data_IF_414370562292
#
_entry.id   IF_414370562292
#
_cell.length_a   1.000
_cell.length_b   1.000
_cell.length_c   1.000
_cell.angle_alpha   90.00
_cell.angle_beta   90.00
_cell.angle_gamma   90.00
#
_symmetry.space_group_name_H-M   'P 1'
#
loop_
_entity.id
_entity.type
_entity.pdbx_description
1 polymer ?
#
# COMPACT_ATOMS: atom_id res chain seq x y z
N UNK A 1 -23.53 16.26 21.89
CA UNK A 1 -23.03 17.69 21.95
C UNK A 1 -22.88 18.06 20.69
N UNK A 2 -22.82 19.21 21.18
CA UNK A 2 -22.53 20.16 19.44
C UNK A 2 -21.06 19.89 19.55
N UNK A 3 -20.43 19.98 18.48
CA UNK A 3 -19.19 20.24 17.85
C UNK A 3 -18.60 21.35 17.62
N UNK A 4 -17.71 21.97 18.56
CA UNK A 4 -17.43 23.22 18.35
C UNK A 4 -16.77 23.65 16.92
N UNK A 5 -16.83 24.68 16.56
CA UNK A 5 -15.91 25.22 15.39
C UNK A 5 -14.31 25.15 15.98
N UNK A 6 -13.85 25.11 16.75
CA UNK A 6 -12.34 24.96 17.25
C UNK A 6 -12.36 23.68 16.85
N UNK A 7 -12.74 22.72 16.75
CA UNK A 7 -12.64 21.30 17.19
C UNK A 7 -12.99 20.50 15.60
N UNK A 8 -13.82 21.47 15.15
CA UNK A 8 -13.36 21.29 13.41
C UNK A 8 -12.15 21.54 12.72
N UNK A 9 -11.55 22.89 13.27
CA UNK A 9 -10.94 23.44 12.88
C UNK A 9 -9.47 22.27 12.96
N UNK A 10 -9.12 21.91 14.22
CA UNK A 10 -8.14 20.97 14.81
C UNK A 10 -8.47 19.76 13.97
N UNK A 11 -9.66 19.27 13.83
CA UNK A 11 -9.65 17.71 13.03
C UNK A 11 -8.95 18.20 11.49
N UNK A 12 -9.49 19.06 11.11
CA UNK A 12 -8.90 19.37 9.77
C UNK A 12 -7.58 19.81 9.75
N UNK A 13 -6.93 20.23 10.50
CA UNK A 13 -5.84 20.21 10.43
C UNK A 13 -4.80 19.32 10.72
N UNK A 14 -5.33 17.87 11.54
CA UNK A 14 -5.17 16.78 11.96
C UNK A 14 -5.06 16.26 10.72
N UNK A 15 -6.13 16.47 10.03
CA UNK A 15 -6.35 15.79 8.72
C UNK A 15 -5.64 16.54 7.26
N UNK A 16 -5.33 17.47 7.69
CA UNK A 16 -4.55 17.81 6.66
C UNK A 16 -2.95 17.65 6.42
N UNK A 17 -2.52 17.72 7.71
CA UNK A 17 -1.13 17.10 7.85
C UNK A 17 -0.55 16.25 7.07
N UNK A 18 0.39 16.06 6.01
CA UNK A 18 1.17 15.11 5.38
C UNK A 18 1.17 13.93 6.23
N UNK A 19 0.60 12.90 5.59
CA UNK A 19 0.58 11.22 6.08
C UNK A 19 1.25 10.35 5.21
N UNK A 20 2.97 9.95 5.01
CA UNK A 20 3.06 8.95 4.70
C UNK A 20 2.46 7.65 4.83
N UNK A 21 1.74 6.65 4.06
CA UNK A 21 0.94 5.92 4.40
C UNK A 21 1.81 4.60 3.41
N UNK A 22 2.26 3.66 4.02
CA UNK A 22 2.76 2.08 3.48
C UNK A 22 1.74 1.28 2.88
N UNK A 23 1.80 0.83 1.94
CA UNK A 23 0.97 -0.19 1.36
C UNK A 23 1.98 -1.43 0.61
N UNK A 24 1.32 -2.67 1.68
CA UNK A 24 1.80 -3.78 1.65
C UNK A 24 0.79 -4.82 0.71
N UNK A 25 0.98 -5.73 -0.70
CA UNK A 25 0.41 -6.38 -1.41
C UNK A 25 1.14 -7.79 -1.18
N UNK A 26 0.23 -8.66 -0.74
CA UNK A 26 0.48 -10.28 -0.99
C UNK A 26 -0.52 -10.76 -2.29
N UNK A 27 -0.04 -11.35 -3.49
CA UNK A 27 -1.40 -11.96 -4.76
C UNK A 27 -1.06 -13.56 -4.80
N UNK A 28 -1.89 -14.23 -4.62
CA UNK A 28 -1.24 -15.60 -4.89
C UNK A 28 -1.30 -16.35 -6.29
N UNK A 29 -0.04 -16.43 -6.89
CA UNK A 29 0.28 -16.60 -8.26
C UNK A 29 -0.32 -18.48 -7.69
N UNK A 30 -0.86 -18.73 -9.42
CA UNK A 30 -1.73 -19.55 -9.14
C UNK A 30 -2.86 -20.10 -9.43
N UNK A 31 -3.27 -19.43 -8.66
CA UNK A 31 -4.45 -19.18 -7.77
C UNK A 31 -5.49 -19.62 -8.67
N UNK A 32 -5.38 -19.14 -10.49
CA UNK A 32 -5.95 -19.35 -11.49
C UNK A 32 -6.45 -20.47 -11.93
N UNK A 33 -5.24 -20.80 -12.12
CA UNK A 33 -5.09 -22.65 -12.37
C UNK A 33 -5.66 -23.59 -11.77
N UNK A 34 -5.07 -23.84 -10.37
CA UNK A 34 -5.83 -24.01 -9.13
C UNK A 34 -7.36 -24.12 -9.19
N UNK A 35 -8.43 -22.92 -8.87
CA UNK A 35 -9.86 -22.39 -9.53
C UNK A 35 -9.94 -23.70 -10.98
N UNK A 36 -9.23 -23.79 -12.22
CA UNK A 36 -9.62 -24.22 -13.33
C UNK A 36 -9.05 -25.99 -13.24
N UNK A 37 -8.73 -26.46 -12.45
CA UNK A 37 -8.03 -27.26 -12.56
C UNK A 37 -9.21 -28.55 -12.73
N UNK A 38 -9.31 -29.27 -13.51
CA UNK A 38 -11.01 -30.26 -14.21
C UNK A 38 -10.58 -31.18 -12.68
N UNK A 39 -11.71 -31.00 -11.86
CA UNK A 39 -12.26 -32.04 -11.02
C UNK A 39 -11.35 -33.28 -11.67
N UNK A 40 -10.54 -34.08 -11.12
CA UNK A 40 -10.26 -35.58 -11.02
C UNK A 40 -11.39 -36.86 -11.01
N UNK A 41 -11.92 -36.94 -12.53
CA UNK A 41 -12.57 -37.97 -12.75
C UNK A 41 -12.00 -39.44 -12.35
N UNK A 42 -12.71 -39.80 -10.78
CA UNK A 42 -12.66 -40.99 -10.81
C UNK A 42 -13.62 -41.39 -10.12
N UNK A 43 -13.84 -42.89 -10.22
CA UNK A 43 -14.95 -44.05 -9.71
C UNK A 43 -16.04 -43.87 -9.06
N UNK A 44 -17.49 -43.88 -9.79
CA UNK A 44 -18.25 -43.80 -8.96
C UNK A 44 -18.42 -44.24 -7.14
N UNK A 45 -19.55 -43.65 -6.69
CA UNK A 45 -20.14 -44.09 -5.44
C UNK A 45 -19.70 -43.48 -4.24
N UNK A 46 -19.21 -42.56 -4.41
CA UNK A 46 -19.13 -42.09 -2.88
C UNK A 46 -19.92 -40.00 -3.11
N UNK A 47 -20.69 -39.96 -2.24
CA UNK A 47 -21.06 -38.99 -2.51
C UNK A 47 -20.66 -38.10 -0.87
N UNK A 48 -19.76 -37.28 -1.64
CA UNK A 48 -18.49 -36.40 -0.33
C UNK A 48 -18.72 -35.56 -0.64
N UNK A 49 -18.93 -34.20 0.60
CA UNK A 49 -19.00 -33.01 0.33
C UNK A 49 -17.74 -32.21 -0.40
N UNK A 50 -18.12 -31.45 -1.31
CA UNK A 50 -17.45 -30.52 -1.74
C UNK A 50 -15.59 -30.76 -1.96
N UNK A 51 -15.24 -31.30 -2.75
CA UNK A 51 -13.39 -30.92 -3.31
C UNK A 51 -13.08 -29.78 -3.81
N UNK A 52 -13.20 -28.85 -3.14
CA UNK A 52 -13.32 -27.18 -3.43
C UNK A 52 -11.68 -27.06 -2.68
N UNK A 53 -10.58 -27.91 -3.24
CA UNK A 53 -9.11 -27.44 -3.01
C UNK A 53 -8.72 -26.35 -3.19
N UNK A 54 -9.47 -25.24 -4.11
CA UNK A 54 -8.94 -23.72 -4.37
C UNK A 54 -9.40 -23.02 -3.27
N UNK A 55 -10.77 -23.56 -2.50
CA UNK A 55 -11.50 -22.48 -2.28
C UNK A 55 -10.59 -22.66 -0.50
N UNK A 56 -10.22 -23.90 0.11
CA UNK A 56 -10.01 -24.00 1.26
C UNK A 56 -8.45 -23.62 1.19
N UNK A 57 -7.85 -23.70 0.07
CA UNK A 57 -6.45 -22.79 -0.12
C UNK A 57 -6.38 -21.53 -0.16
N UNK A 58 -7.20 -20.42 -0.43
CA UNK A 58 -7.64 -19.56 -0.59
C UNK A 58 -8.04 -19.14 1.27
N UNK A 59 -8.65 -19.90 1.65
CA UNK A 59 -9.64 -19.78 3.30
C UNK A 59 -7.78 -19.80 3.93
N UNK A 60 -7.12 -20.70 3.75
CA UNK A 60 -5.68 -21.19 4.33
C UNK A 60 -5.13 -19.66 4.00
N UNK A 61 -4.74 -19.23 2.93
CA UNK A 61 -3.85 -17.63 2.83
C UNK A 61 -4.39 -16.67 3.60
N UNK A 62 -6.08 -16.42 3.12
CA UNK A 62 -6.41 -15.23 3.70
C UNK A 62 -6.26 -15.38 5.60
N UNK A 63 -6.16 -16.57 6.04
CA UNK A 63 -6.32 -16.47 7.86
C UNK A 63 -4.61 -16.68 8.10
N UNK A 64 -3.88 -17.19 7.45
CA UNK A 64 -2.67 -17.40 7.67
C UNK A 64 -1.73 -16.66 7.50
N UNK A 65 -1.54 -15.28 6.71
CA UNK A 65 -1.20 -14.64 6.37
C UNK A 65 -1.37 -13.99 7.31
N UNK A 66 -2.38 -13.16 7.63
CA UNK A 66 -2.71 -12.20 9.03
C UNK A 66 -1.81 -12.82 10.51
N UNK A 67 -2.24 -13.95 10.59
CA UNK A 67 -1.62 -14.89 11.67
C UNK A 67 -0.19 -14.69 11.83
N UNK A 68 0.22 -15.06 10.55
CA UNK A 68 1.91 -15.00 10.67
C UNK A 68 2.43 -13.64 10.62
N UNK A 69 2.01 -12.76 9.95
CA UNK A 69 1.84 -10.99 10.27
C UNK A 69 2.32 -11.03 11.57
N UNK A 70 0.58 -11.18 12.30
CA UNK A 70 0.56 -11.13 13.87
C UNK A 70 1.95 -11.41 14.39
N UNK A 71 1.93 -12.74 13.92
CA UNK A 71 3.28 -13.35 15.18
C UNK A 71 4.42 -12.42 14.88
N UNK A 72 4.36 -11.94 13.89
CA UNK A 72 6.18 -11.53 13.70
C UNK A 72 5.98 -10.62 13.61
N UNK A 73 4.75 -9.53 14.13
CA UNK A 73 5.18 -8.21 14.55
C UNK A 73 5.08 -8.41 16.14
N UNK A 74 4.26 -9.16 16.83
CA UNK A 74 4.34 -9.42 17.99
C UNK A 74 5.99 -9.70 19.03
N UNK A 75 6.55 -10.50 17.76
CA UNK A 75 7.82 -10.82 18.04
C UNK A 75 8.81 -9.61 18.09
N UNK A 76 8.88 -8.79 16.95
CA UNK A 76 9.55 -7.97 16.92
C UNK A 76 9.53 -7.09 18.06
N UNK A 77 8.04 -6.53 18.12
CA UNK A 77 7.64 -6.13 19.69
C UNK A 77 8.27 -6.14 20.77
N UNK A 78 7.99 -7.49 21.03
CA UNK A 78 8.45 -8.32 22.60
C UNK A 78 10.41 -7.81 22.39
N UNK A 79 10.80 -7.91 20.83
CA UNK A 79 12.32 -7.43 21.25
C UNK A 79 12.31 -6.34 21.21
N UNK A 80 12.05 -5.45 20.44
CA UNK A 80 12.37 -4.19 21.36
C UNK A 80 12.39 -3.45 22.68
N UNK A 81 10.97 -3.85 22.98
CA UNK A 81 10.50 -3.60 24.39
C UNK A 81 11.87 -4.69 25.53
N UNK A 82 12.71 -5.42 25.14
CA UNK A 82 14.04 -5.84 25.64
C UNK A 82 14.90 -4.80 25.38
N UNK A 83 14.65 -4.21 24.52
CA UNK A 83 15.99 -3.41 24.48
C UNK A 83 15.68 -2.31 25.70
N UNK A 84 17.08 -1.67 26.76
CA UNK A 84 16.57 -0.78 27.46
C UNK A 84 16.15 0.37 27.33
N UNK A 85 15.81 1.10 26.10
CA UNK A 85 14.83 1.76 25.13
C UNK A 85 13.70 2.02 24.85
N UNK A 86 12.90 2.79 26.21
CA UNK A 86 11.15 2.57 25.32
C UNK A 86 10.32 3.06 24.68
N UNK A 87 11.54 4.19 23.83
CA UNK A 87 10.80 4.76 22.14
C UNK A 87 11.16 4.25 21.31
N UNK A 88 11.79 3.13 21.04
CA UNK A 88 12.54 2.47 20.38
C UNK A 88 11.11 1.47 19.53
N UNK A 89 9.84 1.32 20.61
CA UNK A 89 8.98 0.90 19.85
C UNK A 89 7.79 1.19 19.28
N UNK A 90 7.86 2.86 19.89
CA UNK A 90 7.05 4.10 18.79
C UNK A 90 7.80 4.29 17.47
N UNK A 91 9.47 4.62 17.85
CA UNK A 91 10.47 5.45 16.58
C UNK A 91 10.59 4.16 15.48
N UNK A 92 10.41 2.90 15.94
CA UNK A 92 10.83 1.91 15.20
C UNK A 92 9.40 0.78 14.41
N UNK A 93 8.47 0.99 15.18
CA UNK A 93 7.33 0.24 14.66
C UNK A 93 5.88 1.18 14.79
N UNK A 94 5.53 1.88 15.83
CA UNK A 94 4.32 2.38 16.00
C UNK A 94 3.54 1.91 15.47
N UNK A 95 1.79 2.07 15.34
CA UNK A 95 1.31 1.38 14.97
C UNK A 95 1.22 -0.01 13.77
N UNK A 96 0.23 -0.99 14.30
CA UNK A 96 0.27 -2.32 13.37
C UNK A 96 -0.39 -1.56 11.64
N UNK A 97 0.06 -2.25 10.84
CA UNK A 97 -0.44 -2.58 9.70
C UNK A 97 -1.81 -3.07 9.58
N UNK A 98 -2.96 -2.10 8.74
CA UNK A 98 -4.23 -3.15 9.15
C UNK A 98 -4.30 -3.19 7.52
N UNK A 99 -5.62 -4.33 7.57
CA UNK A 99 -6.11 -5.17 6.06
C UNK A 99 -6.72 -3.58 5.77
N UNK A 100 -6.40 -3.28 4.38
CA UNK A 100 -7.44 -1.93 3.87
C UNK A 100 -8.36 -3.19 2.96
N UNK A 101 -8.17 -3.64 2.09
CA UNK A 101 -9.20 -4.24 1.17
C UNK A 101 -8.47 -5.72 0.64
N UNK A 102 -9.60 -6.61 0.18
CA UNK A 102 -8.98 -7.65 -0.55
C UNK A 102 -9.43 -7.46 -2.17
N UNK A 103 -8.48 -7.68 -3.02
CA UNK A 103 -9.02 -7.60 -4.24
C UNK A 103 -9.08 -9.03 -5.27
N UNK A 104 -9.52 -10.22 -4.94
CA UNK A 104 -9.75 -11.42 -5.62
C UNK A 104 -9.02 -12.11 -4.53
N UNK A 105 -7.68 -12.48 -5.02
CA UNK A 105 -7.10 -13.51 -3.81
C UNK A 105 -5.98 -12.24 -3.58
N UNK A 106 -5.92 -11.31 -4.14
CA UNK A 106 -4.75 -10.45 -3.55
C UNK A 106 -5.24 -9.77 -2.25
N UNK A 107 -4.22 -9.49 -0.78
CA UNK A 107 -4.06 -8.95 -0.12
C UNK A 107 -3.53 -7.77 -0.08
N UNK A 108 -4.39 -6.60 0.08
CA UNK A 108 -4.03 -4.89 0.37
C UNK A 108 -3.40 -4.33 1.95
N UNK A 109 -2.38 -4.80 2.64
CA UNK A 109 -2.48 -4.05 4.22
C UNK A 109 -1.67 -2.22 4.02
N UNK A 110 -2.54 -1.68 4.90
CA UNK A 110 -1.87 -0.30 5.01
C UNK A 110 -1.40 0.29 6.38
N UNK A 111 -0.37 1.45 6.21
CA UNK A 111 0.67 1.94 7.70
C UNK A 111 0.47 2.95 7.12
N UNK A 112 0.10 3.86 8.47
CA UNK A 112 0.97 4.92 8.58
C UNK A 112 2.58 5.47 9.03
N UNK A 113 3.42 5.90 8.34
CA UNK A 113 4.72 6.00 8.47
C UNK A 113 5.43 7.66 9.27
N UNK A 114 5.24 7.22 10.82
CA UNK A 114 5.42 8.50 11.35
C UNK A 114 7.48 8.31 11.66
N UNK A 115 7.88 7.51 10.94
CA UNK A 115 9.20 7.46 11.23
C UNK A 115 9.47 6.87 9.85
N UNK A 116 11.00 7.02 9.43
CA UNK A 116 11.69 5.88 8.28
C UNK A 116 11.79 4.80 8.68
N UNK A 117 12.18 4.62 9.97
CA UNK A 117 12.29 2.84 10.89
C UNK A 117 11.55 2.01 10.72
N UNK A 118 9.84 2.50 10.34
CA UNK A 118 8.60 1.86 10.76
C UNK A 118 8.33 1.61 9.20
N UNK A 119 9.21 1.83 8.10
CA UNK A 119 8.65 1.34 6.64
C UNK A 119 9.95 0.64 6.59
N UNK A 120 11.13 0.04 6.76
CA UNK A 120 11.87 -0.73 7.01
C UNK A 120 11.60 -1.78 7.78
N UNK A 121 11.15 -1.41 9.03
CA UNK A 121 10.70 -2.76 9.99
C UNK A 121 9.65 -3.37 9.09
N UNK A 122 8.40 -2.78 8.83
CA UNK A 122 7.52 -3.14 8.19
C UNK A 122 7.41 -4.33 7.34
N UNK A 123 8.65 -3.42 6.19
CA UNK A 123 9.00 -4.66 5.10
C UNK A 123 10.07 -6.20 5.70
N UNK A 124 10.95 -5.70 6.24
CA UNK A 124 11.50 -7.19 7.09
C UNK A 124 10.73 -7.49 7.88
N UNK A 125 9.47 -7.18 8.49
CA UNK A 125 8.69 -8.39 9.31
C UNK A 125 7.56 -8.77 8.26
N UNK A 126 7.47 -8.27 7.33
CA UNK A 126 6.56 -8.59 5.93
C UNK A 126 7.46 -10.15 5.82
N UNK A 127 8.56 -9.75 4.94
CA UNK A 127 9.32 -11.00 4.59
C UNK A 127 9.52 -12.20 5.30
N UNK A 128 9.80 -12.02 6.99
CA UNK A 128 9.46 -13.00 7.78
C UNK A 128 8.25 -13.58 7.83
N UNK A 129 7.11 -12.97 7.31
CA UNK A 129 5.64 -13.48 7.49
C UNK A 129 5.26 -14.10 6.56
N UNK A 130 6.15 -14.08 5.03
CA UNK A 130 6.07 -14.92 3.74
C UNK A 130 6.40 -15.94 3.71
N UNK A 131 7.47 -15.72 4.26
CA UNK A 131 8.66 -16.51 4.95
C UNK A 131 8.09 -18.12 5.76
N UNK A 132 7.28 -17.51 6.74
CA UNK A 132 6.47 -18.32 7.93
C UNK A 132 5.80 -19.00 7.01
N UNK A 133 4.93 -18.33 6.47
CA UNK A 133 3.75 -18.71 5.55
C UNK A 133 3.88 -19.78 4.48
N UNK A 134 4.73 -19.98 3.75
CA UNK A 134 5.52 -20.59 2.73
C UNK A 134 5.91 -21.88 3.61
N UNK A 135 6.54 -22.13 4.91
CA UNK A 135 6.70 -22.92 5.60
C UNK A 135 5.35 -23.97 6.29
N UNK A 136 3.89 -23.21 6.24
CA UNK A 136 2.88 -23.26 6.72
C UNK A 136 2.37 -23.96 5.73
N UNK A 137 2.26 -23.52 4.12
CA UNK A 137 1.75 -24.37 2.75
C UNK A 137 2.33 -25.39 2.54
N UNK A 138 4.18 -25.54 2.75
CA UNK A 138 5.13 -26.86 2.95
C UNK A 138 3.83 -27.83 3.46
N UNK A 139 3.88 -27.81 4.88
CA UNK A 139 3.74 -28.86 5.62
C UNK A 139 2.37 -29.05 5.80
N UNK A 140 1.02 -28.12 5.80
CA UNK A 140 -0.49 -27.90 6.36
C UNK A 140 -1.54 -28.62 4.92
N UNK A 141 -0.58 -27.87 4.03
CA UNK A 141 -1.46 -28.52 2.48
C UNK A 141 -0.43 -28.75 1.59
N UNK A 142 0.70 -29.12 1.31
CA UNK A 142 1.53 -30.05 0.57
C UNK A 142 1.07 -29.46 -0.48
N UNK A 143 0.92 -28.15 -1.12
CA UNK A 143 0.96 -27.76 -1.90
C UNK A 143 1.59 -26.76 -3.13
N UNK A 144 2.72 -26.99 -3.50
CA UNK A 144 3.66 -26.50 -3.97
C UNK A 144 3.51 -25.59 -5.56
N UNK A 145 2.37 -25.76 -6.21
CA UNK A 145 2.01 -25.60 -7.34
C UNK A 145 1.57 -23.80 -7.08
N UNK A 146 1.31 -23.20 -5.81
CA UNK A 146 1.01 -21.84 -5.55
C UNK A 146 2.46 -21.40 -5.06
N UNK A 147 2.65 -19.68 -5.43
CA UNK A 147 3.47 -18.81 -4.33
C UNK A 147 2.91 -18.12 -4.16
N UNK A 148 3.56 -16.86 -3.63
CA UNK A 148 3.11 -15.18 -3.20
C UNK A 148 3.84 -14.58 -3.63
N UNK A 149 3.49 -13.48 -4.41
CA UNK A 149 4.63 -12.60 -5.17
C UNK A 149 3.91 -11.57 -4.48
N UNK A 150 5.02 -10.43 -3.77
CA UNK A 150 4.26 -9.09 -2.89
C UNK A 150 5.06 -7.83 -3.77
N UNK A 151 4.35 -6.44 -3.08
CA UNK A 151 5.10 -5.74 -3.62
C UNK A 151 4.59 -4.23 -3.01
N UNK A 152 5.19 -3.16 -2.66
CA UNK A 152 5.49 -1.95 -1.36
C UNK A 152 5.91 -0.96 -1.94
N UNK A 153 4.90 0.29 -1.58
CA UNK A 153 4.61 1.31 -2.10
C UNK A 153 4.53 2.25 -0.91
N UNK A 154 4.65 3.75 -1.18
CA UNK A 154 4.48 4.39 -0.19
C UNK A 154 3.69 5.49 -1.00
N UNK A 155 2.83 6.72 -0.54
CA UNK A 155 2.06 7.31 -1.55
C UNK A 155 1.97 8.53 0.20
N UNK A 156 2.07 9.74 -0.32
CA UNK A 156 1.50 11.50 0.88
C UNK A 156 -0.05 11.24 0.54
N UNK A 157 -0.59 11.61 1.70
CA UNK A 157 -2.23 11.66 2.02
C UNK A 157 -2.01 12.89 2.78
N UNK A 158 -3.33 14.10 2.67
CA UNK A 158 -4.14 13.67 1.77
C UNK A 158 -4.12 15.00 0.54
N UNK A 159 -2.52 15.12 0.39
CA UNK A 159 -2.93 16.81 -1.04
C UNK A 159 -2.01 15.58 -2.38
N UNK A 160 -1.11 14.95 -2.47
CA UNK A 160 -0.86 14.17 -3.78
C UNK A 160 -1.96 13.05 -4.05
N UNK A 161 -2.33 12.35 -2.87
CA UNK A 161 -3.21 11.27 -2.98
C UNK A 161 -4.48 11.42 -1.97
N UNK A 162 -5.54 11.46 -2.53
CA UNK A 162 -6.98 11.63 -2.02
C UNK A 162 -7.40 10.20 -1.03
N UNK A 163 -7.66 10.49 0.48
CA UNK A 163 -8.64 9.52 0.91
C UNK A 163 -9.96 10.24 1.19
N UNK A 164 -10.73 8.51 0.48
CA UNK A 164 -12.25 8.60 0.11
C UNK A 164 -12.86 8.23 0.82
N UNK A 165 -13.87 8.70 1.22
CA UNK A 165 -14.61 8.22 2.40
C UNK A 165 -16.16 7.28 1.75
N UNK A 166 -16.89 6.01 1.67
CA UNK A 166 -17.55 5.83 1.38
C UNK A 166 -18.63 4.89 1.98
N UNK A 167 -20.10 4.97 1.84
CA UNK A 167 -20.67 4.42 2.88
C UNK A 167 -21.35 2.97 1.69
N UNK A 168 -20.63 1.60 2.49
CA UNK A 168 -21.58 0.41 2.40
C UNK A 168 -23.09 0.61 1.94
N UNK A 169 -23.52 0.97 0.99
CA UNK A 169 -24.71 0.90 0.28
C UNK A 169 -25.51 -0.97 0.23
N UNK A 170 -25.94 -0.78 1.85
CA UNK A 170 -26.55 -2.43 2.13
C UNK A 170 -27.11 -2.77 0.91
N UNK A 171 -27.20 -4.14 0.48
CA UNK A 171 -27.30 -4.26 -1.24
C UNK A 171 -29.35 -3.88 -1.83
N UNK A 172 -28.84 -2.85 -2.29
CA UNK A 172 -30.34 -2.85 -3.22
C UNK A 172 -29.93 -4.71 -3.92
N UNK A 173 -31.31 -5.24 -2.89
CA UNK A 173 -31.80 -6.55 -4.19
C UNK A 173 -32.36 -5.92 -5.59
N UNK A 174 -31.81 -6.35 -6.78
CA UNK A 174 -31.85 -5.85 -7.90
C UNK A 174 -33.89 -6.19 -8.27
N UNK A 175 -34.88 -4.69 -7.92
CA UNK A 175 -35.77 -5.26 -8.90
C UNK A 175 -35.60 -5.36 -10.15
N UNK A 176 -35.98 -6.09 -11.07
CA UNK A 176 -35.95 -6.30 -12.91
C UNK A 176 -36.45 -5.04 -12.82
N UNK A 177 -35.74 -4.03 -13.80
CA UNK A 177 -35.91 -2.85 -14.33
C UNK A 177 -35.83 -3.09 -15.98
N UNK A 178 -36.61 -4.61 -16.36
CA UNK A 178 -36.19 -5.11 -17.74
C UNK A 178 -37.03 -3.51 -18.93
N UNK A 179 -35.81 -2.92 -19.37
CA UNK A 179 -36.35 -2.49 -21.22
C UNK A 179 -35.54 -2.27 -21.89
N UNK A 180 -35.35 -2.64 -23.10
CA UNK A 180 -34.50 -2.33 -24.31
C UNK A 180 -34.42 -1.59 -25.18
N UNK A 181 -33.95 -0.69 -25.33
CA UNK A 181 -34.26 -0.29 -26.95
C UNK A 181 -32.82 1.12 -27.09
N UNK A 182 -32.14 0.56 -28.05
CA UNK A 182 -31.15 1.52 -28.33
C UNK A 182 -31.80 2.93 -29.49
N UNK A 183 -30.96 4.24 -28.91
CA UNK A 183 -31.25 5.03 -29.51
C UNK A 183 -30.16 6.15 -29.42
N UNK A 184 -29.27 6.70 -30.30
CA UNK A 184 -28.96 8.51 -30.32
C UNK A 184 -27.76 8.95 -29.31
N UNK A 185 -26.60 8.55 -29.84
CA UNK A 185 -25.87 9.89 -29.83
C UNK A 185 -26.22 10.90 -30.00
N UNK A 186 -26.21 11.91 -29.21
CA UNK A 186 -26.08 13.09 -30.01
C UNK A 186 -25.84 14.67 -28.81
N UNK A 187 -24.65 14.86 -28.52
CA UNK A 187 -24.56 16.06 -27.88
C UNK A 187 -23.28 15.97 -26.44
N UNK A 188 -22.25 15.77 -27.73
CA UNK A 188 -20.67 16.36 -27.20
C UNK A 188 -20.40 18.29 -28.37
N UNK A 189 -19.51 18.17 -27.28
CA UNK A 189 -19.03 19.83 -27.90
C UNK A 189 -20.19 21.11 -27.33
N UNK A 190 -20.08 21.14 -26.17
CA UNK A 190 -19.81 22.90 -25.63
C UNK A 190 -20.35 22.89 -24.45
N UNK A 191 -19.27 23.16 -23.26
CA UNK A 191 -19.31 24.28 -22.08
C UNK A 191 -18.31 23.80 -21.47
N UNK A 192 -17.61 24.62 -21.52
CA UNK A 192 -15.96 25.04 -20.79
C UNK A 192 -16.22 25.46 -20.22
N UNK A 193 -15.73 25.51 -18.89
CA UNK A 193 -16.50 27.04 -17.75
C UNK A 193 -17.52 27.00 -16.89
N UNK A 194 -18.31 25.92 -17.26
CA UNK A 194 -18.99 25.50 -15.95
C UNK A 194 -18.78 24.32 -14.98
N UNK A 195 -18.01 23.53 -14.45
CA UNK A 195 -17.95 22.37 -13.61
C UNK A 195 -17.45 22.79 -12.61
N UNK A 196 -16.73 24.01 -12.07
CA UNK A 196 -16.45 24.32 -10.51
C UNK A 196 -18.20 24.42 -9.52
N UNK A 197 -19.25 24.83 -10.18
CA UNK A 197 -20.28 24.97 -9.53
C UNK A 197 -20.88 23.80 -9.33
N UNK A 198 -21.27 22.78 -10.27
CA UNK A 198 -21.48 21.58 -10.46
C UNK A 198 -21.26 20.64 -9.19
N UNK A 199 -20.18 20.70 -8.87
CA UNK A 199 -18.58 19.64 -7.86
C UNK A 199 -19.71 20.22 -6.38
N UNK A 200 -20.31 21.30 -6.07
CA UNK A 200 -20.88 21.99 -5.03
C UNK A 200 -22.38 21.05 -4.48
N UNK A 201 -22.77 21.00 -5.65
CA UNK A 201 -24.56 20.27 -5.70
C UNK A 201 -24.01 18.59 -5.39
N UNK A 202 -23.29 18.27 -5.58
CA UNK A 202 -23.06 16.93 -5.69
C UNK A 202 -22.61 16.24 -4.36
N UNK A 203 -22.05 17.46 -3.40
CA UNK A 203 -21.58 16.22 -2.42
C UNK A 203 -23.36 16.28 -1.21
N UNK A 204 -24.10 16.83 -1.77
CA UNK A 204 -25.66 16.38 -0.82
C UNK A 204 -26.24 15.02 -1.41
N UNK A 205 -25.37 14.77 -2.34
CA UNK A 205 -25.71 13.47 -2.48
C UNK A 205 -25.13 12.16 -1.42
N UNK A 206 -24.34 12.34 -0.49
CA UNK A 206 -23.85 11.57 0.35
C UNK A 206 -24.37 11.95 1.94
N UNK A 207 -24.80 12.99 2.21
CA UNK A 207 -25.45 13.58 2.96
C UNK A 207 -24.69 13.41 4.39
N UNK A 208 -23.24 13.45 4.08
CA UNK A 208 -22.37 13.61 5.25
C UNK A 208 -21.62 15.14 5.51
N UNK A 209 -22.08 15.92 6.78
CA UNK A 209 -21.98 17.32 6.76
C UNK A 209 -20.20 17.19 6.91
N UNK A 210 -19.17 18.02 6.76
CA UNK A 210 -17.70 18.57 6.63
C UNK A 210 -17.08 17.96 8.43
N UNK A 211 -18.22 18.12 9.36
CA UNK A 211 -18.23 17.51 10.66
C UNK A 211 -18.10 16.19 10.70
N UNK A 212 -19.19 15.10 10.45
CA UNK A 212 -18.80 13.50 9.99
C UNK A 212 -17.68 13.52 9.66
N UNK A 213 -17.50 13.90 8.46
CA UNK A 213 -16.67 13.76 7.43
C UNK A 213 -15.28 13.84 8.41
N UNK A 214 -14.70 14.76 8.75
CA UNK A 214 -13.34 14.66 9.58
C UNK A 214 -13.78 13.46 10.94
N UNK A 215 -14.68 13.51 11.58
CA UNK A 215 -15.22 12.45 12.75
C UNK A 215 -14.17 10.87 12.40
N UNK A 216 -15.39 11.06 10.47
CA UNK A 216 -14.89 9.48 9.83
C UNK A 216 -13.34 9.67 9.68
N UNK A 217 -12.87 10.73 9.42
CA UNK A 217 -11.29 10.63 9.09
C UNK A 217 -10.47 10.99 10.28
N UNK A 218 -10.48 10.99 11.65
CA UNK A 218 -9.75 11.26 12.72
C UNK A 218 -9.28 9.76 13.20
N UNK A 219 -7.82 9.72 13.10
CA UNK A 219 -7.19 8.84 13.14
C UNK A 219 -7.16 7.70 11.88
N UNK A 220 -7.55 7.81 11.10
CA UNK A 220 -8.24 6.94 10.04
C UNK A 220 -6.82 6.07 9.69
N UNK A 221 -5.55 6.61 9.58
CA UNK A 221 -4.68 5.95 9.43
C UNK A 221 -3.91 4.74 10.20
N UNK A 222 -4.47 4.68 11.48
CA UNK A 222 -4.11 3.70 12.08
C UNK A 222 -4.92 2.82 12.41
N UNK A 223 -6.90 3.46 12.10
CA UNK A 223 -7.36 2.56 12.49
C UNK A 223 -8.56 1.98 11.62
N UNK A 224 -9.46 0.72 11.63
CA UNK A 224 -10.43 0.37 10.60
C UNK A 224 -11.44 1.61 10.97
N UNK A 225 -12.31 1.69 9.90
CA UNK A 225 -13.34 3.08 10.29
C UNK A 225 -14.70 1.56 10.82
N UNK A 226 -15.64 2.44 11.82
CA UNK A 226 -16.25 1.65 12.10
C UNK A 226 -17.86 1.74 11.64
N UNK A 227 -18.49 1.15 11.45
CA UNK A 227 -20.26 0.92 11.36
C UNK A 227 -20.36 1.42 9.72
N UNK A 228 -20.26 0.17 8.84
CA UNK A 228 -20.26 0.49 7.52
C UNK A 228 -20.12 1.33 6.42
N UNK A 229 -18.59 2.12 7.22
CA UNK A 229 -17.70 2.71 6.38
C UNK A 229 -16.98 2.94 5.93
N UNK A 230 -16.53 2.65 4.54
CA UNK A 230 -15.19 2.17 3.75
C UNK A 230 -14.63 3.51 3.62
N UNK A 231 -13.17 3.32 3.47
CA UNK A 231 -11.76 4.25 2.67
C UNK A 231 -11.05 3.72 2.01
N UNK A 232 -11.20 4.36 0.93
CA UNK A 232 -10.57 4.00 -0.32
C UNK A 232 -9.22 5.42 -0.48
N UNK A 233 -8.27 4.68 -1.55
CA UNK A 233 -7.28 5.90 -1.74
C UNK A 233 -7.07 5.80 -2.95
N UNK A 234 -7.29 6.87 -3.92
CA UNK A 234 -6.66 7.20 -4.70
C UNK A 234 -6.29 7.96 -5.12
N UNK A 235 -4.97 7.97 -6.25
CA UNK A 235 -3.79 9.07 -6.44
C UNK A 235 -2.89 7.95 -7.15
N UNK A 236 -1.35 9.31 -7.79
CA UNK A 236 -0.62 9.00 -8.31
C UNK A 236 0.03 7.61 -7.88
N UNK A 237 0.48 7.90 -6.59
CA UNK A 237 0.75 6.76 -5.84
C UNK A 237 0.55 5.32 -5.66
N UNK A 238 -1.26 5.52 -5.62
CA UNK A 238 -2.25 4.26 -5.69
C UNK A 238 -1.93 4.17 -7.23
N UNK A 239 -2.01 4.49 -7.94
CA UNK A 239 -1.59 4.50 -9.51
C UNK A 239 -0.64 3.38 -9.90
N UNK A 240 0.90 3.81 -9.53
CA UNK A 240 1.94 3.34 -9.23
C UNK A 240 1.95 2.18 -8.52
N UNK A 241 1.61 2.00 -7.18
CA UNK A 241 1.61 0.83 -6.47
C UNK A 241 1.17 -0.48 -7.26
N UNK A 242 -0.16 0.20 -8.27
CA UNK A 242 -1.41 -1.41 -8.61
C UNK A 242 -0.91 -1.31 -10.40
N UNK A 243 0.58 -0.90 -10.76
CA UNK A 243 1.66 -1.03 -11.62
C UNK A 243 2.75 -1.84 -11.31
N UNK A 244 3.24 -1.61 -10.32
CA UNK A 244 4.53 -2.68 -9.87
C UNK A 244 3.62 -3.74 -9.20
N UNK A 245 2.63 -4.01 -9.03
CA UNK A 245 2.05 -5.52 -8.78
C UNK A 245 2.50 -6.32 -9.60
N UNK A 246 1.54 -5.81 -11.35
CA UNK A 246 2.62 -6.89 -12.40
C UNK A 246 3.77 -7.06 -12.64
N UNK A 247 4.58 -6.33 -11.93
CA UNK A 247 6.20 -6.42 -12.09
C UNK A 247 6.75 -7.49 -11.05
N UNK A 248 6.24 -7.67 -9.74
CA UNK A 248 6.49 -8.59 -8.78
C UNK A 248 6.17 -9.79 -9.56
N UNK A 249 7.13 -10.53 -8.76
CA UNK A 249 7.18 -12.13 -8.53
C UNK A 249 7.04 -13.12 -7.25
N UNK A 250 7.17 -14.01 -7.35
CA UNK A 250 7.01 -15.08 -5.94
C UNK A 250 8.89 -14.91 -5.77
N UNK A 251 9.70 -14.89 -6.98
CA UNK A 251 10.79 -14.02 -6.26
C UNK A 251 11.59 -12.84 -5.83
N UNK A 252 10.41 -12.22 -6.56
CA UNK A 252 11.25 -10.29 -6.65
C UNK A 252 9.77 -9.54 -5.65
N UNK A 253 9.84 -9.73 -4.87
CA UNK A 253 8.84 -8.66 -3.94
C UNK A 253 9.81 -6.81 -4.47
N UNK A 254 8.83 -6.65 -5.28
CA UNK A 254 8.93 -5.29 -6.11
C UNK A 254 9.12 -3.98 -4.73
N UNK A 255 9.69 -2.73 -4.82
CA UNK A 255 9.24 -1.79 -4.36
C UNK A 255 9.56 -0.26 -5.01
N UNK A 256 8.28 0.13 -4.72
CA UNK A 256 8.18 1.79 -5.12
C UNK A 256 9.27 2.54 -5.26
N UNK A 257 9.70 3.80 -5.68
CA UNK A 257 11.20 4.31 -5.06
C UNK A 257 11.48 4.98 -3.95
N UNK A 258 9.95 5.44 -3.28
CA UNK A 258 9.42 6.16 -1.86
C UNK A 258 10.02 4.76 -1.37
N UNK A 259 9.21 3.40 -1.00
CA UNK A 259 9.88 2.56 -0.06
C UNK A 259 11.00 2.02 0.09
N UNK A 260 11.72 2.06 -1.31
CA UNK A 260 13.18 1.42 -1.08
C UNK A 260 14.04 3.12 -0.46
N UNK A 261 13.83 4.25 -0.88
CA UNK A 261 14.12 5.57 -0.34
C UNK A 261 14.27 5.39 1.13
N UNK A 262 13.20 5.14 1.45
CA UNK A 262 12.83 5.35 2.92
C UNK A 262 13.60 3.72 3.98
N UNK A 263 13.67 3.06 2.93
CA UNK A 263 13.58 1.55 3.95
C UNK A 263 15.74 1.45 3.78
N UNK A 264 16.11 2.33 2.50
CA UNK A 264 18.01 3.05 2.69
C UNK A 264 18.08 3.83 3.48
N UNK A 265 17.07 4.68 3.72
CA UNK A 265 17.64 5.90 4.89
C UNK A 265 17.83 5.28 6.16
N UNK A 266 16.71 4.39 6.28
CA UNK A 266 16.53 3.87 7.50
C UNK A 266 18.05 3.09 8.13
N UNK A 267 18.24 2.40 7.41
CA UNK A 267 19.65 1.69 7.27
C UNK A 267 20.59 2.26 7.17
N UNK A 268 21.33 3.38 6.46
CA UNK A 268 22.30 4.31 6.48
C UNK A 268 22.05 5.22 7.68
N UNK A 269 21.17 5.35 8.82
CA UNK A 269 20.95 5.82 9.79
C UNK A 269 21.81 5.29 10.84
N UNK A 270 22.24 4.02 10.46
CA UNK A 270 22.96 3.19 11.71
C UNK A 270 21.67 2.78 12.62
N UNK A 271 20.79 3.52 13.04
CA UNK A 271 19.78 3.56 13.86
C UNK A 271 19.06 2.26 13.68
N UNK A 272 18.62 1.44 12.26
CA UNK A 272 18.22 0.91 11.81
C UNK A 272 17.76 -0.23 12.69
N UNK A 273 18.73 -0.85 13.41
CA UNK A 273 18.68 -2.20 14.27
C UNK A 273 18.59 -3.99 13.45
N UNK A 274 19.60 -4.08 12.53
CA UNK A 274 19.32 -4.99 12.14
C UNK A 274 18.21 -6.29 12.20
N UNK A 275 17.21 -6.57 11.05
CA UNK A 275 16.50 -7.84 11.39
C UNK A 275 16.89 -8.72 10.58
N UNK A 276 17.05 -7.86 9.10
CA UNK A 276 17.60 -9.06 7.65
C UNK A 276 18.82 -7.97 7.10
N UNK A 277 19.66 -8.86 6.46
CA UNK A 277 20.72 -8.26 5.48
C UNK A 277 20.46 -7.88 4.53
N UNK A 278 19.17 -7.21 4.01
CA UNK A 278 17.99 -7.68 2.98
C UNK A 278 18.95 -7.01 1.79
N UNK A 279 18.72 -7.65 0.79
CA UNK A 279 19.63 -7.28 -0.25
C UNK A 279 18.82 -6.97 -1.33
N UNK A 280 18.81 -5.59 -1.93
CA UNK A 280 17.82 -5.30 -2.87
C UNK A 280 18.86 -4.81 -4.29
N UNK A 281 18.03 -5.38 -5.38
CA UNK A 281 18.40 -5.57 -6.78
C UNK A 281 17.58 -4.26 -7.46
N UNK A 282 17.87 -4.03 -8.75
CA UNK A 282 17.27 -3.17 -9.48
C UNK A 282 17.64 -4.31 -11.17
N UNK A 283 15.94 -4.14 -11.40
CA UNK A 283 15.59 -4.51 -12.78
C UNK A 283 15.67 -3.65 -14.25
N UNK A 284 16.44 -2.58 -13.78
CA UNK A 284 16.10 -1.44 -14.76
C UNK A 284 14.93 -0.33 -14.69
N UNK A 285 14.79 0.41 -15.84
CA UNK A 285 13.55 1.57 -15.50
C UNK A 285 12.60 0.95 -16.82
N UNK A 286 10.96 1.22 -16.30
CA UNK A 286 10.01 0.77 -17.46
C UNK A 286 9.02 1.90 -17.32
N UNK A 287 8.44 1.77 -18.95
CA UNK A 287 6.99 2.15 -18.34
C UNK A 287 6.34 1.73 -17.86
N UNK A 288 5.43 2.84 -17.15
CA UNK A 288 4.30 2.02 -16.40
C UNK A 288 3.24 3.16 -16.83
N UNK A 289 2.34 2.90 -17.19
CA UNK A 289 1.00 3.03 -18.19
C UNK A 289 0.97 4.76 -19.03
N UNK A 290 1.00 5.68 -17.69
CA UNK A 290 0.16 5.50 -16.58
C UNK A 290 0.79 6.58 -15.51
N UNK A 291 2.05 6.56 -16.07
CA UNK A 291 2.86 7.33 -14.77
C UNK A 291 3.53 7.87 -14.98
N UNK A 292 4.71 8.77 -14.30
CA UNK A 292 5.27 9.86 -14.57
C UNK A 292 5.07 10.25 -15.92
N UNK A 293 4.26 11.03 -16.48
CA UNK A 293 3.75 11.39 -18.13
C UNK A 293 4.55 10.10 -19.18
N UNK A 294 4.60 9.09 -18.95
CA UNK A 294 5.05 8.29 -20.28
C UNK A 294 6.90 8.16 -19.80
N UNK A 295 7.14 8.38 -19.13
CA UNK A 295 8.72 8.64 -18.89
C UNK A 295 8.86 6.99 -18.09
N UNK A 296 9.72 6.67 -18.04
CA UNK A 296 10.70 5.40 -17.34
C UNK A 296 10.26 5.43 -15.64
N UNK A 297 9.70 3.99 -15.07
CA UNK A 297 10.22 4.15 -14.01
C UNK A 297 11.09 3.31 -13.27
N UNK A 298 11.47 3.23 -12.10
CA UNK A 298 12.87 2.42 -11.83
C UNK A 298 11.83 1.61 -11.16
N UNK A 299 12.49 -0.10 -11.36
CA UNK A 299 12.00 -0.95 -11.03
C UNK A 299 13.21 -1.75 -9.75
N UNK A 300 13.10 -1.25 -8.46
CA UNK A 300 13.82 -2.03 -7.50
C UNK A 300 12.82 -3.13 -6.94
N UNK A 301 13.99 -4.04 -6.17
CA UNK A 301 13.07 -5.36 -5.23
C UNK A 301 14.56 -6.52 -4.69
N UNK A 302 13.51 -6.59 -3.94
CA UNK A 302 14.16 -7.86 -2.84
C UNK A 302 14.02 -8.94 -3.32
N UNK A 303 15.18 -10.02 -2.89
CA UNK A 303 15.15 -11.29 -3.26
C UNK A 303 14.26 -12.15 -2.37
N UNK A 304 13.80 -13.24 -2.72
CA UNK A 304 13.03 -13.70 -1.74
C UNK A 304 12.73 -14.95 -1.93
N UNK A 305 13.67 -15.97 -2.87
CA UNK A 305 13.71 -16.80 -2.77
C UNK A 305 15.05 -17.56 -2.32
N UNK A 306 15.36 -18.64 -2.04
CA UNK A 306 16.05 -19.52 -1.18
C UNK A 306 17.35 -19.16 -1.85
N UNK A 307 18.42 -19.10 -0.81
CA UNK A 307 20.09 -18.18 -1.37
C UNK A 307 20.86 -19.91 -2.29
N UNK A 308 20.11 -21.67 -2.01
CA UNK A 308 20.70 -21.91 -2.79
C UNK A 308 19.76 -22.39 -4.14
N UNK A 309 18.82 -21.62 -4.57
CA UNK A 309 17.78 -21.90 -5.84
C UNK A 309 18.72 -21.55 -6.86
N UNK A 310 18.29 -22.30 -7.81
CA UNK A 310 18.55 -22.47 -9.54
C UNK A 310 18.84 -20.40 -9.95
N UNK A 311 17.51 -19.67 -9.51
CA UNK A 311 17.20 -18.54 -10.13
C UNK A 311 18.34 -17.73 -9.63
N UNK A 312 18.94 -18.07 -7.87
CA UNK A 312 19.75 -17.14 -7.18
C UNK A 312 21.26 -17.76 -8.03
N UNK A 313 21.58 -18.83 -8.09
CA UNK A 313 22.85 -19.38 -8.83
C UNK A 313 22.72 -18.35 -10.30
N UNK A 314 22.36 -18.47 -11.11
CA UNK A 314 22.33 -18.03 -12.46
C UNK A 314 22.08 -16.32 -12.12
N UNK A 315 21.97 -15.96 -11.52
CA UNK A 315 22.34 -14.17 -11.15
C UNK A 315 23.32 -14.10 -11.56
N UNK A 316 25.15 -15.09 -11.07
CA UNK A 316 26.07 -15.13 -11.63
C UNK A 316 26.60 -15.06 -13.10
N UNK A 317 25.69 -15.13 -13.96
CA UNK A 317 25.93 -14.96 -15.40
C UNK A 317 25.45 -13.46 -15.91
N UNK A 318 24.49 -12.63 -15.04
CA UNK A 318 24.24 -11.45 -14.88
C UNK A 318 24.82 -10.29 -15.00
N UNK A 319 25.63 -9.55 -16.17
CA UNK A 319 26.70 -8.21 -15.70
C UNK A 319 26.51 -7.51 -14.86
N UNK A 320 24.44 -7.20 -14.28
CA UNK A 320 24.05 -6.38 -13.18
C UNK A 320 25.10 -6.87 -12.20
N UNK A 321 25.61 -5.28 -11.62
CA UNK A 321 25.88 -5.43 -9.91
C UNK A 321 24.89 -5.39 -9.08
N UNK A 322 24.09 -6.61 -8.87
CA UNK A 322 23.07 -6.97 -7.87
C UNK A 322 24.11 -8.11 -6.69
N UNK A 323 23.62 -7.49 -5.32
CA UNK A 323 22.52 -6.45 -5.12
C UNK A 323 23.43 -4.91 -5.33
N UNK A 324 22.78 -4.12 -5.11
CA UNK A 324 23.32 -2.79 -5.39
C UNK A 324 23.86 -2.39 -3.94
N UNK A 325 24.90 -1.54 -3.95
CA UNK A 325 24.94 -0.91 -2.46
C UNK A 325 23.83 -0.04 -2.06
N UNK A 326 23.75 0.48 -0.74
CA UNK A 326 22.53 1.67 0.23
C UNK A 326 22.83 3.28 -0.71
N UNK A 327 24.51 3.21 -0.35
CA UNK A 327 24.75 4.90 -0.87
C UNK A 327 24.46 4.61 -2.06
N UNK A 328 24.51 4.04 -3.40
CA UNK A 328 24.27 4.38 -4.63
C UNK A 328 23.06 4.25 -4.86
N UNK A 329 22.30 3.86 -3.70
CA UNK A 329 20.73 3.36 -4.09
C UNK A 329 20.05 5.01 -3.96
N UNK A 330 20.75 5.45 -2.45
CA UNK A 330 19.86 6.94 -2.47
C UNK A 330 20.75 7.65 -3.03
N UNK A 331 21.91 7.74 -3.49
CA UNK A 331 22.01 8.66 -4.73
C UNK A 331 21.47 8.55 -5.70
N UNK A 332 21.01 7.67 -6.08
CA UNK A 332 19.59 7.67 -7.01
C UNK A 332 18.87 7.82 -6.38
N UNK A 333 17.65 7.57 -6.18
CA UNK A 333 16.93 7.92 -5.63
C UNK A 333 16.60 9.69 -5.49
N UNK A 334 18.00 10.30 -4.74
CA UNK A 334 17.76 11.34 -4.68
C UNK A 334 18.04 12.02 -5.77
N UNK A 335 18.98 11.91 -6.86
CA UNK A 335 18.85 12.33 -8.11
C UNK A 335 17.59 12.35 -9.16
N UNK A 336 17.08 10.83 -8.65
CA UNK A 336 15.74 10.91 -9.78
C UNK A 336 14.16 11.98 -9.22
N UNK A 337 14.27 12.10 -7.73
CA UNK A 337 13.49 13.00 -7.19
C UNK A 337 13.94 14.64 -7.60
N UNK A 338 15.11 14.82 -8.07
CA UNK A 338 15.65 16.22 -8.49
C UNK A 338 15.20 16.32 -10.17
N UNK A 339 15.71 15.12 -11.04
CA UNK A 339 14.89 14.49 -12.14
C UNK A 339 13.54 14.96 -12.55
N UNK A 340 12.85 14.50 -11.94
CA UNK A 340 11.15 14.28 -12.01
C UNK A 340 10.42 14.57 -10.89
N UNK A 341 11.01 16.16 -10.19
CA UNK A 341 10.23 17.02 -9.29
C UNK A 341 8.87 17.15 -9.82
N UNK A 342 8.28 17.30 -11.93
CA UNK A 342 7.41 17.80 -11.89
C UNK A 342 6.35 16.31 -11.58
N UNK A 343 6.45 15.33 -11.62
CA UNK A 343 5.83 13.89 -11.35
C UNK A 343 5.71 13.54 -9.85
N UNK A 344 6.46 13.55 -9.16
CA UNK A 344 6.76 12.74 -8.08
C UNK A 344 8.18 13.75 -7.16
N UNK A 345 7.82 14.25 -5.73
CA UNK A 345 8.32 14.81 -4.76
C UNK A 345 8.63 13.85 -3.63
N UNK A 346 9.83 14.16 -3.23
CA UNK A 346 10.98 13.15 -2.46
C UNK A 346 9.77 12.92 -1.15
N UNK A 347 9.70 11.63 -0.22
CA UNK A 347 8.73 11.58 0.86
C UNK A 347 9.12 12.66 2.15
N UNK A 348 7.96 13.06 2.64
CA UNK A 348 8.13 14.19 3.70
C UNK A 348 7.40 12.98 4.48
N UNK A 349 8.11 13.17 5.93
CA UNK A 349 7.80 12.52 7.70
C UNK A 349 8.37 13.66 8.45
N UNK A 350 7.26 14.64 8.95
CA UNK A 350 7.68 15.44 10.04
C UNK A 350 8.20 15.03 11.31
N UNK A 351 7.62 14.34 11.69
CA UNK A 351 8.15 13.32 13.36
C UNK A 351 9.76 12.40 12.99
N UNK A 352 10.68 12.93 12.05
CA UNK A 352 11.61 12.17 12.00
C UNK A 352 12.40 13.17 11.52
N UNK A 353 13.03 13.31 13.13
CA UNK A 353 14.46 14.43 12.94
C UNK A 353 16.12 13.79 12.98
N UNK A 354 16.06 12.37 12.94
CA UNK A 354 17.05 11.69 12.92
C UNK A 354 18.32 11.90 11.69
N UNK A 355 18.31 12.54 10.90
CA UNK A 355 19.34 12.75 9.87
C UNK A 355 19.10 14.06 8.94
N UNK A 356 19.97 14.98 9.96
CA UNK A 356 20.62 16.09 9.47
C UNK A 356 21.28 16.27 8.14
N UNK A 357 21.12 15.61 7.70
CA UNK A 357 22.15 15.77 5.79
C UNK A 357 20.59 14.95 4.95
N UNK A 358 20.03 14.90 5.14
CA UNK A 358 18.84 14.44 4.41
C UNK A 358 17.55 15.39 4.40
N UNK A 359 17.01 16.00 5.58
CA UNK A 359 15.83 17.34 5.56
C UNK A 359 14.62 16.54 5.24
N UNK A 360 14.17 15.17 5.15
CA UNK A 360 12.96 14.30 5.59
C UNK A 360 11.77 15.43 5.85
N UNK A 361 12.28 15.78 7.01
CA UNK A 361 11.19 16.44 7.72
C UNK A 361 11.26 17.94 7.09
N UNK A 362 11.86 18.45 6.20
CA UNK A 362 11.42 20.11 5.36
C UNK A 362 10.44 20.20 4.57
N UNK A 363 9.56 20.74 5.11
CA UNK A 363 8.38 21.09 4.55
C UNK A 363 8.26 21.20 2.98
N UNK A 364 7.79 20.97 1.36
CA UNK A 364 7.56 21.65 0.84
C UNK A 364 7.03 22.85 0.57
N UNK A 365 7.44 24.06 0.10
CA UNK A 365 6.83 25.10 0.20
C UNK A 365 5.12 25.22 -0.90
N UNK A 366 5.25 23.91 -1.76
CA UNK A 366 4.06 23.62 -2.43
C UNK A 366 2.67 23.43 -1.23
N UNK A 367 3.04 22.76 -0.25
CA UNK A 367 1.99 22.00 0.81
C UNK A 367 1.09 23.14 1.65
N UNK A 368 1.68 24.29 1.77
CA UNK A 368 0.87 25.13 2.60
C UNK A 368 -0.32 25.82 2.12
N UNK A 369 -0.12 25.81 0.72
CA UNK A 369 -0.47 26.39 -0.83
C UNK A 369 -1.71 25.79 -1.11
N UNK A 370 -1.51 24.35 -1.09
CA UNK A 370 -2.65 23.26 -0.85
C UNK A 370 -3.43 23.02 -0.23
N UNK A 371 -2.67 23.07 0.47
CA UNK A 371 -3.32 22.98 2.06
C UNK A 371 -4.91 24.43 2.41
N UNK A 372 -4.21 25.20 1.66
CA UNK A 372 -4.99 26.36 1.95
C UNK A 372 -6.39 25.84 1.05
N UNK A 373 -6.22 25.55 -0.08
CA UNK A 373 -7.14 25.08 -1.02
C UNK A 373 -8.00 23.85 -0.74
N UNK A 374 -7.09 22.86 0.25
CA UNK A 374 -8.40 21.72 0.55
C UNK A 374 -9.24 22.27 1.47
N UNK A 375 -9.01 23.16 2.84
CA UNK A 375 -9.69 24.11 3.55
C UNK A 375 -10.58 24.42 3.16
N UNK A 376 -10.69 25.38 1.95
CA UNK A 376 -12.01 26.45 1.38
C UNK A 376 -12.67 25.07 0.36
N UNK A 377 -11.87 24.17 0.14
CA UNK A 377 -12.97 22.91 -0.82
C UNK A 377 -13.71 22.00 0.41
N UNK A 378 -13.61 22.22 2.00
CA UNK A 378 -13.94 21.38 2.70
C UNK A 378 -14.64 21.59 3.33
N UNK A 379 -14.90 23.40 3.17
CA UNK A 379 -15.30 24.00 4.65
C UNK A 379 -16.37 25.36 3.12
N UNK A 380 -16.01 25.31 2.24
CA UNK A 380 -16.75 26.42 1.12
C UNK A 380 -15.49 27.38 1.20
N UNK A 381 -16.19 28.61 0.68
CA UNK A 381 -15.36 30.34 0.74
C UNK A 381 -16.10 30.07 1.97
N UNK A 382 -15.29 30.61 2.91
CA UNK A 382 -15.37 31.33 4.45
C UNK A 382 -14.72 32.82 3.99
#
# INVERSE_FOLDING_TARGET
MSITDDDLEQKFVRFAEPKQILFLSADLVGSTALKQKKRKQRKRNVHHPDTQEWATTLQFFFTSLGHCFDKKWSERKAHLLSLKDATLVEKRLGTKPILWKTIGDELVYRKYVANRHQAKECIDIWINAIQELYKRFEKDLKNPEISIKSTAWVGEFPIQNKVLVGVQFSGFSGQDGNNSGPEHNAKLEKATSAEAATRSQKADQLGTSPAQLLDILDGFESNPVKNGVEIDFIGPAIDIGFRLTKKATPRKFVLSIDAVFLYVLSELSGDGGSLSNVKINYDGSEILQGVLGGLPYPIFWIDMSKSDSSEVIADQFLFSKNPIDKNSIYKYCMKFYEEKLNYVDRPYIMTDDGVSKTLINKLPKWYDIERTRLKKDFFGPR
#
